data_IF_912536401457
#
_entry.id   IF_912536401457
#
_cell.length_a   1.000
_cell.length_b   1.000
_cell.length_c   1.000
_cell.angle_alpha   90.00
_cell.angle_beta   90.00
_cell.angle_gamma   90.00
#
_symmetry.space_group_name_H-M   'P 1'
#
loop_
_entity.id
_entity.type
_entity.pdbx_description
1 polymer ?
#
# COMPACT_ATOMS: atom_id res chain seq x y z
N UNK A 1 21.56 10.03 30.34
CA UNK A 1 20.81 11.49 31.17
C UNK A 1 20.12 11.92 29.73
N UNK A 2 18.76 12.43 30.92
CA UNK A 2 17.93 13.61 30.06
C UNK A 2 18.50 14.93 30.68
N UNK A 3 18.73 15.85 29.83
CA UNK A 3 17.93 17.12 29.86
C UNK A 3 17.22 18.02 29.08
N UNK A 4 16.35 18.94 29.18
CA UNK A 4 15.48 19.54 28.05
C UNK A 4 15.55 20.83 28.69
N UNK A 5 15.97 21.97 27.82
CA UNK A 5 15.70 23.34 28.15
C UNK A 5 14.80 24.08 27.15
N UNK A 6 13.75 24.47 27.80
CA UNK A 6 12.53 25.42 27.01
C UNK A 6 13.48 26.70 27.43
N UNK A 7 12.85 27.52 26.13
CA UNK A 7 13.65 29.15 26.39
C UNK A 7 12.93 29.84 25.57
N UNK A 8 11.76 29.92 25.03
CA UNK A 8 11.16 30.93 24.51
C UNK A 8 11.07 32.84 25.20
N UNK A 9 12.07 33.56 24.72
CA UNK A 9 11.89 34.79 25.02
C UNK A 9 10.81 35.61 24.34
N UNK A 10 9.59 36.15 24.48
CA UNK A 10 9.17 37.25 23.81
C UNK A 10 9.71 38.43 23.90
N UNK A 11 10.56 39.11 22.89
CA UNK A 11 10.80 40.60 23.07
C UNK A 11 10.34 41.26 21.35
N UNK A 12 9.05 41.98 21.30
CA UNK A 12 8.67 42.43 20.52
C UNK A 12 8.23 44.28 21.71
N UNK A 13 8.87 45.10 21.39
CA UNK A 13 8.46 46.31 20.11
C UNK A 13 8.91 46.90 19.08
N UNK A 14 8.07 47.81 18.26
CA UNK A 14 8.08 48.84 17.86
C UNK A 14 9.65 48.80 16.05
N UNK A 15 9.14 48.22 15.34
CA UNK A 15 9.05 49.07 13.63
C UNK A 15 8.95 50.06 13.93
N UNK A 16 9.99 50.92 12.78
CA UNK A 16 9.79 52.33 12.03
C UNK A 16 10.40 52.48 11.10
N UNK A 17 9.87 53.07 9.59
CA UNK A 17 9.52 52.22 8.45
C UNK A 17 10.38 52.74 7.37
N UNK A 18 10.81 51.79 6.20
CA UNK A 18 11.93 51.93 5.31
C UNK A 18 11.09 50.59 4.15
N UNK A 19 10.54 51.45 3.21
CA UNK A 19 10.52 50.78 2.11
C UNK A 19 10.13 49.02 2.05
N UNK A 20 8.69 48.91 2.26
CA UNK A 20 8.54 47.67 1.27
C UNK A 20 8.11 47.94 0.34
N UNK A 21 9.27 46.78 -0.58
CA UNK A 21 8.98 46.23 -1.50
C UNK A 21 8.82 44.54 -1.28
N UNK A 22 6.89 44.21 -0.74
CA UNK A 22 6.73 43.30 -0.76
C UNK A 22 6.93 42.26 -2.47
N UNK A 23 7.87 42.15 -2.61
CA UNK A 23 7.88 41.15 -4.01
C UNK A 23 6.88 39.75 -3.18
N UNK A 24 5.50 39.86 -3.67
CA UNK A 24 4.68 39.08 -3.54
C UNK A 24 4.56 37.30 -4.49
N UNK A 25 5.66 36.74 -3.23
CA UNK A 25 5.41 35.13 -3.97
C UNK A 25 4.29 34.19 -3.65
N UNK A 26 3.78 34.79 -4.90
CA UNK A 26 2.57 33.89 -5.08
C UNK A 26 3.10 32.58 -4.91
N UNK A 27 3.00 31.65 -3.71
CA UNK A 27 3.10 30.81 -3.65
C UNK A 27 2.27 29.76 -3.76
N UNK A 28 2.00 29.65 -5.49
CA UNK A 28 0.71 28.20 -5.66
C UNK A 28 0.44 27.44 -4.35
N UNK A 29 -0.82 27.27 -4.46
CA UNK A 29 -1.71 26.71 -2.97
C UNK A 29 -0.95 25.07 -3.29
N UNK A 30 -0.09 24.41 -2.78
CA UNK A 30 0.39 22.90 -3.17
C UNK A 30 -0.46 22.02 -2.03
N UNK A 31 -1.54 20.93 -2.84
CA UNK A 31 -1.63 20.03 -2.02
C UNK A 31 -0.64 19.20 -1.50
N UNK A 32 -0.40 18.47 -0.46
CA UNK A 32 0.44 17.84 0.03
C UNK A 32 -1.19 17.05 0.57
N UNK A 33 -0.80 15.86 0.15
CA UNK A 33 -1.67 14.79 0.64
C UNK A 33 -0.97 13.77 0.85
N UNK A 34 -0.68 13.30 2.20
CA UNK A 34 -0.02 12.52 2.97
C UNK A 34 -0.93 11.31 3.75
N UNK A 35 -1.41 11.38 2.75
CA UNK A 35 -3.07 9.69 3.65
C UNK A 35 -2.57 8.91 2.69
N UNK A 36 -2.58 7.53 3.05
CA UNK A 36 -1.76 6.28 2.35
C UNK A 36 -3.06 5.57 2.03
N UNK A 37 -3.45 4.63 1.18
CA UNK A 37 -4.50 3.83 1.29
C UNK A 37 -4.70 3.02 2.13
N UNK A 38 -5.97 2.80 2.66
CA UNK A 38 -6.44 1.88 3.32
C UNK A 38 -6.24 0.27 3.07
N UNK A 39 -5.81 -0.73 3.22
CA UNK A 39 -6.88 -2.27 3.00
C UNK A 39 -8.21 -2.71 3.71
N UNK A 40 -8.82 -2.88 2.79
CA UNK A 40 -10.22 -3.74 3.61
C UNK A 40 -10.64 -5.04 2.85
N UNK A 41 -10.82 -6.05 4.38
CA UNK A 41 -11.46 -7.41 3.73
C UNK A 41 -9.76 -8.31 2.68
N UNK A 42 -8.77 -8.10 3.19
CA UNK A 42 -7.93 -8.84 2.61
C UNK A 42 -7.74 -10.26 3.34
N UNK A 43 -7.98 -10.60 2.09
CA UNK A 43 -8.07 -12.36 2.13
C UNK A 43 -7.12 -13.58 1.36
N UNK A 44 -6.44 -14.38 1.73
CA UNK A 44 -6.12 -15.01 1.16
C UNK A 44 -6.21 -16.59 1.49
N UNK A 45 -6.80 -17.12 0.37
CA UNK A 45 -6.84 -18.67 0.32
C UNK A 45 -6.19 -19.47 -0.25
N UNK A 46 -5.92 -20.90 -0.09
CA UNK A 46 -5.02 -21.92 -0.86
C UNK A 46 -6.87 -22.58 -1.26
N UNK A 47 -7.03 -23.27 -2.52
CA UNK A 47 -7.88 -23.62 -3.13
C UNK A 47 -6.84 -25.18 -4.06
N UNK A 48 -6.01 -26.03 -2.79
CA UNK A 48 -5.69 -27.10 -3.31
C UNK A 48 -3.89 -26.26 -4.17
N UNK A 49 -3.82 -26.42 -4.90
CA UNK A 49 -2.36 -25.99 -5.62
C UNK A 49 -3.19 -24.12 -6.24
N UNK A 50 -4.26 -23.74 -6.31
CA UNK A 50 -4.57 -22.43 -6.77
C UNK A 50 -4.67 -21.50 -5.34
N UNK A 51 -3.84 -20.27 -6.05
CA UNK A 51 -4.23 -19.32 -4.36
C UNK A 51 -5.17 -18.39 -4.79
N UNK A 52 -5.74 -18.21 -3.98
CA UNK A 52 -6.76 -16.59 -4.62
C UNK A 52 -6.79 -15.68 -3.49
N UNK A 53 -6.42 -14.91 -3.90
CA UNK A 53 -6.15 -13.50 -3.33
C UNK A 53 -6.97 -12.43 -3.92
N UNK A 54 -8.09 -11.83 -2.45
CA UNK A 54 -8.79 -10.75 -2.85
C UNK A 54 -8.82 -9.78 -1.70
N UNK A 55 -8.89 -8.50 -2.06
CA UNK A 55 -9.05 -7.32 -1.25
C UNK A 55 -9.82 -6.37 -1.77
N UNK A 56 -9.93 -5.36 -1.24
CA UNK A 56 -10.49 -3.86 -1.51
C UNK A 56 -9.55 -2.82 -0.57
N UNK A 57 -9.10 -1.77 -1.48
CA UNK A 57 -8.60 -0.22 -1.34
C UNK A 57 -9.52 0.60 -0.91
N UNK A 58 -9.27 1.34 0.26
CA UNK A 58 -9.60 2.69 -0.15
C UNK A 58 -8.84 3.56 0.30
N UNK A 59 -8.85 5.29 -0.30
CA UNK A 59 -8.07 6.45 0.12
C UNK A 59 -9.49 7.54 0.04
N UNK A 60 -9.58 8.27 0.50
CA UNK A 60 -10.38 9.60 1.03
C UNK A 60 -10.03 10.52 0.43
N UNK A 61 -8.81 11.08 -0.09
CA UNK A 61 -8.33 12.22 -0.41
C UNK A 61 -7.33 11.93 -2.10
N UNK A 62 -7.93 10.60 -2.64
CA UNK A 62 -7.24 10.28 -3.96
C UNK A 62 -7.75 9.00 -4.24
N UNK A 63 -7.54 9.34 -5.83
CA UNK A 63 -7.87 7.82 -6.01
C UNK A 63 -6.60 6.61 -6.11
N UNK A 64 -7.45 5.19 -5.74
CA UNK A 64 -6.37 4.04 -5.87
C UNK A 64 -5.66 3.63 -7.60
N UNK A 65 -4.28 4.13 -7.74
CA UNK A 65 -3.61 4.38 -8.92
C UNK A 65 -3.25 2.64 -9.36
N UNK A 66 -2.61 1.78 -8.50
CA UNK A 66 -2.11 0.44 -8.37
C UNK A 66 -2.32 -0.60 -7.29
N UNK A 67 -2.59 -1.46 -7.36
CA UNK A 67 -1.93 -2.76 -6.41
C UNK A 67 -1.06 -3.18 -7.20
N UNK A 68 -0.18 -4.37 -6.66
CA UNK A 68 0.93 -5.18 -6.40
C UNK A 68 1.32 -6.23 -5.70
N UNK A 69 1.17 -7.12 -6.10
CA UNK A 69 1.63 -8.37 -5.06
C UNK A 69 2.79 -9.12 -5.09
N UNK A 70 3.57 -9.91 -4.23
CA UNK A 70 4.50 -10.53 -4.35
C UNK A 70 4.67 -11.76 -3.60
N UNK A 71 4.95 -12.90 -3.81
CA UNK A 71 4.59 -14.24 -3.43
C UNK A 71 5.98 -14.66 -2.78
N UNK A 72 6.13 -15.32 -1.57
CA UNK A 72 7.50 -15.63 -0.68
C UNK A 72 8.83 -14.59 -1.09
N UNK A 73 8.17 -13.42 -1.42
CA UNK A 73 9.63 -12.36 -1.31
C UNK A 73 9.78 -12.33 -3.40
N UNK A 74 9.49 -12.78 -4.46
CA UNK A 74 9.28 -12.75 -5.41
C UNK A 74 9.66 -11.44 -5.79
N UNK A 75 9.75 -11.07 -7.13
CA UNK A 75 9.72 -9.97 -7.73
C UNK A 75 7.92 -9.63 -7.51
N UNK A 76 7.63 -8.09 -7.78
CA UNK A 76 6.45 -7.21 -7.75
C UNK A 76 5.61 -7.99 -8.53
N UNK A 77 4.22 -8.11 -9.00
CA UNK A 77 3.58 -8.13 -9.82
C UNK A 77 2.36 -7.27 -9.89
N UNK A 78 2.13 -6.83 -10.75
CA UNK A 78 0.63 -6.04 -10.87
C UNK A 78 -0.91 -6.75 -10.80
N UNK A 79 -1.77 -6.25 -9.95
CA UNK A 79 -2.82 -6.72 -9.70
C UNK A 79 -3.89 -6.03 -10.38
N UNK A 80 -4.63 -6.27 -11.66
CA UNK A 80 -5.66 -6.20 -12.19
C UNK A 80 -6.93 -5.61 -11.39
N UNK A 81 -7.12 -4.57 -11.35
CA UNK A 81 -8.72 -4.18 -10.34
C UNK A 81 -10.11 -5.06 -11.65
N UNK A 82 -10.99 -4.91 -10.82
CA UNK A 82 -11.96 -6.06 -10.97
C UNK A 82 -12.90 -5.48 -12.11
N UNK A 83 -12.75 -3.96 -11.95
CA UNK A 83 -13.09 -2.58 -12.90
C UNK A 83 -12.45 -2.53 -14.15
N UNK A 84 -11.34 -3.18 -14.35
CA UNK A 84 -10.47 -3.24 -15.54
C UNK A 84 -9.39 -2.19 -15.44
N UNK A 85 -9.99 -0.77 -14.94
CA UNK A 85 -9.51 0.61 -14.57
C UNK A 85 -9.21 0.97 -13.05
N UNK A 86 -8.06 1.11 -12.52
CA UNK A 86 -8.10 1.83 -11.03
C UNK A 86 -8.12 3.28 -11.30
N UNK A 87 -8.95 3.76 -11.00
CA UNK A 87 -9.57 5.49 -11.43
C UNK A 87 -10.48 5.91 -10.26
N UNK A 88 -10.65 4.69 -9.34
CA UNK A 88 -11.57 4.98 -8.26
C UNK A 88 -10.98 5.35 -6.87
N UNK A 89 -11.90 6.60 -5.82
CA UNK A 89 -11.05 6.39 -4.33
C UNK A 89 -11.67 5.00 -3.46
N UNK A 90 -12.41 4.04 -3.65
CA UNK A 90 -12.37 2.39 -3.56
C UNK A 90 -12.47 1.78 -4.88
N UNK A 91 -11.58 0.62 -4.37
CA UNK A 91 -10.93 -0.14 -5.85
C UNK A 91 -10.62 -1.66 -5.55
N UNK A 92 -11.54 -2.60 -6.12
CA UNK A 92 -11.44 -4.00 -5.75
C UNK A 92 -10.76 -4.65 -6.53
N UNK A 93 -9.76 -5.67 -6.15
CA UNK A 93 -8.92 -6.31 -6.39
C UNK A 93 -9.27 -7.78 -6.23
N UNK A 94 -9.39 -8.83 -7.15
CA UNK A 94 -9.72 -10.83 -7.50
C UNK A 94 -8.33 -11.17 -8.22
N UNK A 95 -7.60 -11.56 -7.90
CA UNK A 95 -6.30 -12.65 -8.78
C UNK A 95 -6.07 -13.89 -8.13
N UNK A 96 -6.06 -15.12 -9.57
CA UNK A 96 -6.06 -16.54 -8.73
C UNK A 96 -4.98 -17.03 -9.55
N UNK A 97 -4.04 -17.53 -9.29
CA UNK A 97 -2.48 -18.32 -9.26
C UNK A 97 -2.57 -19.45 -9.23
N UNK A 98 -2.18 -20.00 -10.29
CA UNK A 98 -1.57 -22.06 -9.58
C UNK A 98 -0.18 -21.33 -9.01
N UNK A 99 0.18 -21.91 -7.61
CA UNK A 99 1.15 -21.85 -7.44
C UNK A 99 2.23 -23.45 -7.42
N UNK A 100 3.36 -23.68 -8.62
CA UNK A 100 3.79 -24.86 -8.74
C UNK A 100 3.94 -25.52 -7.41
N UNK A 101 3.41 -26.84 -6.93
CA UNK A 101 4.07 -27.12 -5.81
C UNK A 101 5.05 -27.40 -5.68
N UNK A 102 6.03 -26.55 -5.03
CA UNK A 102 7.48 -26.97 -4.67
C UNK A 102 7.83 -28.28 -4.39
N UNK A 103 8.72 -28.97 -5.11
CA UNK A 103 9.86 -29.60 -5.22
C UNK A 103 10.16 -30.01 -3.84
N UNK A 104 10.32 -29.21 -2.84
CA UNK A 104 10.43 -29.34 -1.83
C UNK A 104 9.77 -29.35 -0.44
N UNK A 105 8.13 -29.37 -0.66
CA UNK A 105 7.15 -29.72 0.00
C UNK A 105 6.92 -28.70 0.79
N UNK A 106 7.51 -27.25 0.16
CA UNK A 106 6.63 -25.96 1.06
C UNK A 106 5.20 -25.59 1.03
N UNK A 107 4.85 -25.73 2.23
CA UNK A 107 3.25 -25.78 1.93
C UNK A 107 2.94 -24.38 2.59
N UNK A 108 3.88 -23.67 3.66
CA UNK A 108 3.09 -22.34 3.74
C UNK A 108 4.30 -21.39 3.15
N UNK A 109 3.58 -20.17 2.51
CA UNK A 109 3.57 -19.24 1.63
C UNK A 109 2.68 -17.73 2.11
N UNK A 110 4.08 -17.14 1.67
CA UNK A 110 4.27 -15.86 2.99
C UNK A 110 3.76 -14.46 1.31
N UNK A 111 2.33 -13.93 1.39
CA UNK A 111 1.70 -13.31 0.51
C UNK A 111 2.13 -11.65 0.82
N UNK A 112 2.50 -10.66 0.16
CA UNK A 112 2.78 -9.48 0.18
C UNK A 112 1.94 -8.87 -0.86
N UNK A 113 1.45 -7.76 -0.34
CA UNK A 113 1.00 -7.01 -1.00
C UNK A 113 0.95 -5.30 -0.71
N UNK A 114 1.14 -5.04 -1.91
CA UNK A 114 0.90 -2.92 -1.79
C UNK A 114 -0.17 -2.45 -2.92
N UNK A 115 -0.94 -0.97 -2.25
CA UNK A 115 -1.60 -0.53 -2.83
C UNK A 115 -0.75 1.05 -2.90
N UNK A 116 -1.10 1.68 -3.93
CA UNK A 116 -0.77 2.97 -4.45
C UNK A 116 -1.68 3.96 -4.46
N UNK A 117 -1.56 5.32 -4.20
CA UNK A 117 -2.75 6.24 -4.87
C UNK A 117 -1.89 7.26 -5.73
N UNK A 118 -2.45 8.02 -6.18
CA UNK A 118 -2.13 9.32 -7.40
C UNK A 118 -1.04 9.99 -7.14
N UNK A 119 -1.28 10.05 -5.54
CA UNK A 119 0.36 10.63 -4.85
C UNK A 119 1.34 10.05 -4.76
N UNK A 120 1.47 8.30 -5.14
CA UNK A 120 2.59 7.60 -4.65
C UNK A 120 2.55 7.34 -3.30
N UNK A 121 1.22 7.63 -2.14
CA UNK A 121 1.23 7.24 -0.68
C UNK A 121 1.15 5.83 -0.95
N UNK A 122 1.51 4.65 -0.07
CA UNK A 122 1.35 3.10 -0.41
C UNK A 122 1.08 2.81 0.85
N UNK A 123 0.26 1.96 0.79
CA UNK A 123 0.08 0.52 2.36
C UNK A 123 0.76 -0.39 1.83
N UNK A 124 1.13 -1.07 2.71
CA UNK A 124 1.38 -2.54 2.82
C UNK A 124 0.62 -3.82 3.39
N UNK A 125 0.34 -4.78 3.25
CA UNK A 125 -0.55 -5.84 4.01
C UNK A 125 0.52 -7.26 3.85
N UNK A 126 0.20 -8.34 4.82
CA UNK A 126 0.93 -9.17 4.10
C UNK A 126 0.02 -10.63 4.88
N UNK A 127 0.10 -11.56 4.88
CA UNK A 127 -0.62 -12.65 4.76
C UNK A 127 0.03 -14.17 4.63
N UNK A 128 0.18 -14.91 5.11
CA UNK A 128 0.52 -16.34 5.30
C UNK A 128 -0.58 -17.21 5.14
N UNK A 129 0.06 -18.01 4.16
CA UNK A 129 -1.47 -19.61 3.58
C UNK A 129 -0.69 -20.55 3.68
N UNK A 130 -1.28 -21.56 4.09
CA UNK A 130 -0.80 -23.05 3.90
C UNK A 130 -1.26 -23.87 2.87
N UNK A 131 -1.02 -24.40 1.79
CA UNK A 131 -0.82 -24.98 0.43
C UNK A 131 -0.98 -26.50 0.89
N UNK A 132 -2.18 -27.52 0.12
CA UNK A 132 -1.75 -28.47 0.47
C UNK A 132 -1.14 -29.23 -0.71
N UNK A 133 -0.32 -29.83 -0.59
CA UNK A 133 0.31 -30.87 -1.52
C UNK A 133 -0.64 -32.12 -2.19
N UNK A 134 -1.14 -31.57 -3.22
CA UNK A 134 -1.89 -32.80 -3.97
C UNK A 134 -1.64 -34.14 -3.58
N UNK A 135 -2.97 -34.60 -3.34
CA UNK A 135 -2.44 -36.38 -2.91
C UNK A 135 -1.29 -37.46 -3.90
N UNK A 136 -0.52 -37.95 -3.25
CA UNK A 136 -0.07 -38.51 -4.40
C UNK A 136 -0.99 -39.44 -4.82
N UNK A 137 -0.86 -39.35 -6.37
CA UNK A 137 -1.62 -40.80 -7.14
C UNK A 137 -1.19 -41.77 -6.96
N UNK A 138 -1.96 -42.48 -6.60
CA UNK A 138 -1.54 -44.31 -5.72
C UNK A 138 -1.23 -44.23 -6.84
N UNK A 139 -0.21 -45.24 -6.72
CA UNK A 139 0.14 -46.69 -8.00
C UNK A 139 -0.64 -47.60 -7.70
N UNK A 140 -1.67 -48.01 -9.14
CA UNK A 140 -2.22 -49.10 -9.07
C UNK A 140 -1.59 -50.21 -8.98
#
# INVERSE_FOLDING_TARGET
AYTVFSGTKPDAPSQSPGQGLKAGKESARFELDTTPPQFQKLTVIAEGQTLRIAFEAADRFSNIQRAEFSVDGSDWQFVAPVGEISDSPVEKYELRMDMPLGSRGQTLHTVLVRVYDDYDNVTSGQAAVSMSAGAPIGKR
#
